data_IF_558920665865
#
_entry.id   IF_558920665865
#
_cell.length_a   1.000
_cell.length_b   1.000
_cell.length_c   1.000
_cell.angle_alpha   90.00
_cell.angle_beta   90.00
_cell.angle_gamma   90.00
#
_symmetry.space_group_name_H-M   'P 1'
#
loop_
_entity.id
_entity.type
_entity.pdbx_description
1 polymer ?
#
# COMPACT_ATOMS: atom_id res chain seq x y z
N UNK A 1 5.72 -16.86 7.67
CA UNK A 1 5.43 -16.26 6.10
C UNK A 1 5.00 -14.66 6.41
N UNK A 2 5.34 -14.41 5.33
CA UNK A 2 5.41 -12.00 5.80
C UNK A 2 4.10 -12.32 4.93
N UNK A 3 3.34 -11.11 5.69
CA UNK A 3 1.47 -11.17 5.32
C UNK A 3 1.04 -9.60 5.93
N UNK A 4 0.53 -8.78 4.76
CA UNK A 4 0.04 -7.77 5.48
C UNK A 4 -1.79 -7.96 5.50
N UNK A 5 -2.23 -7.21 6.52
CA UNK A 5 -3.60 -7.02 6.68
C UNK A 5 -4.43 -5.62 6.19
N UNK A 6 -5.50 -5.48 5.37
CA UNK A 6 -6.26 -4.44 5.18
C UNK A 6 -8.02 -4.82 5.06
N UNK A 7 -8.58 -3.76 5.93
CA UNK A 7 -10.29 -4.25 5.76
C UNK A 7 -10.46 -5.32 6.32
N UNK A 8 -9.78 -5.84 7.70
CA UNK A 8 -10.19 -7.28 8.68
C UNK A 8 -9.52 -8.36 7.75
N UNK A 9 -9.07 -8.51 6.28
CA UNK A 9 -8.81 -9.26 5.73
C UNK A 9 -7.17 -9.73 5.37
N UNK A 10 -6.62 -10.75 5.77
CA UNK A 10 -5.14 -10.85 5.55
C UNK A 10 -4.86 -11.25 4.20
N UNK A 11 -4.14 -11.04 3.74
CA UNK A 11 -3.04 -11.21 2.36
C UNK A 11 -3.15 -12.75 2.53
N UNK A 12 -2.35 -13.78 3.36
CA UNK A 12 -2.88 -14.98 3.52
C UNK A 12 -3.26 -16.05 2.91
N UNK A 13 -4.81 -15.14 3.66
CA UNK A 13 -5.91 -15.64 2.89
C UNK A 13 -6.62 -16.09 1.86
N UNK A 14 -6.05 -14.93 0.68
CA UNK A 14 -6.10 -15.29 -0.52
C UNK A 14 -4.62 -15.83 -1.03
N UNK A 15 -3.71 -16.48 -0.54
CA UNK A 15 -2.70 -17.36 -0.99
C UNK A 15 -1.90 -16.46 -1.83
N UNK A 16 -1.27 -14.72 -1.40
CA UNK A 16 -0.29 -14.25 -1.72
C UNK A 16 0.77 -14.56 -1.05
N UNK A 17 1.76 -14.21 -1.73
CA UNK A 17 3.17 -14.49 -1.55
C UNK A 17 3.73 -13.18 -1.65
N UNK A 18 3.72 -12.39 -0.67
CA UNK A 18 4.76 -11.52 -0.74
C UNK A 18 6.41 -11.64 -1.16
N UNK A 19 6.66 -10.58 -2.38
CA UNK A 19 8.19 -10.98 -2.74
C UNK A 19 9.10 -9.34 -2.57
N UNK A 20 8.65 -8.27 -2.88
CA UNK A 20 8.68 -7.22 -2.25
C UNK A 20 7.89 -6.14 -1.74
N UNK A 21 8.66 -4.75 -0.81
CA UNK A 21 7.56 -3.91 -0.01
C UNK A 21 8.64 -2.46 0.24
N UNK A 22 7.44 -1.71 0.08
CA UNK A 22 8.05 -0.38 0.60
C UNK A 22 7.07 0.00 1.69
N UNK A 23 7.24 -0.38 2.68
CA UNK A 23 6.50 0.36 3.81
C UNK A 23 7.22 0.95 4.51
N UNK A 24 8.51 1.34 4.69
CA UNK A 24 9.25 2.04 5.45
C UNK A 24 9.16 3.79 4.72
N UNK A 25 8.55 4.19 3.64
CA UNK A 25 8.70 5.74 3.24
C UNK A 25 8.02 6.59 4.23
N UNK A 26 8.72 7.28 4.53
CA UNK A 26 8.30 8.66 5.23
C UNK A 26 7.52 9.46 4.19
N UNK A 27 6.84 10.36 4.93
CA UNK A 27 5.69 11.17 4.53
C UNK A 27 6.43 12.37 3.98
N UNK A 28 5.78 13.06 3.57
CA UNK A 28 6.64 14.47 3.06
C UNK A 28 5.74 15.80 4.11
N UNK A 29 6.81 16.99 4.02
CA UNK A 29 6.17 17.68 4.57
C UNK A 29 5.66 18.81 4.14
N UNK A 30 4.41 19.06 4.43
CA UNK A 30 3.63 19.96 3.11
C UNK A 30 4.24 21.54 3.32
N UNK A 31 5.00 21.97 2.22
CA UNK A 31 5.84 23.42 2.62
C UNK A 31 5.96 23.93 1.41
N UNK A 32 6.35 25.51 1.11
CA UNK A 32 6.54 25.91 -0.28
C UNK A 32 7.55 26.64 0.12
N UNK A 33 8.65 26.75 -0.91
CA UNK A 33 9.73 27.04 -0.89
C UNK A 33 10.06 28.17 -1.57
N UNK A 34 10.32 29.66 -1.07
CA UNK A 34 10.36 30.67 -1.68
C UNK A 34 11.76 31.22 -1.76
N UNK A 35 12.69 31.44 -3.34
CA UNK A 35 13.68 32.43 -3.31
C UNK A 35 13.35 33.76 -2.65
N UNK A 36 14.46 34.13 -1.79
CA UNK A 36 14.14 35.76 -1.53
C UNK A 36 15.84 35.99 -2.45
N UNK A 37 15.65 37.15 -3.17
CA UNK A 37 16.94 37.76 -3.62
C UNK A 37 17.49 38.00 -2.87
N UNK A 38 19.26 37.95 -3.07
CA UNK A 38 20.44 38.55 -2.71
C UNK A 38 20.60 37.42 -1.30
N UNK A 39 19.92 36.52 -0.55
CA UNK A 39 19.75 35.76 0.28
C UNK A 39 20.33 33.83 -0.08
N UNK A 40 21.10 33.45 0.54
CA UNK A 40 21.11 32.15 0.35
C UNK A 40 20.33 31.39 1.14
N UNK A 41 19.73 30.26 0.32
CA UNK A 41 18.44 29.32 1.00
C UNK A 41 17.15 30.15 0.31
N UNK A 42 16.18 29.20 0.50
CA UNK A 42 14.87 29.52 0.41
C UNK A 42 13.97 29.56 1.82
N UNK A 43 12.78 30.73 1.59
CA UNK A 43 11.92 30.75 2.66
C UNK A 43 11.62 29.54 2.83
N UNK A 44 11.11 29.18 4.06
CA UNK A 44 9.84 27.82 4.77
C UNK A 44 8.50 28.30 4.77
N UNK A 45 7.57 28.40 3.92
CA UNK A 45 6.44 28.71 3.95
C UNK A 45 5.44 27.53 4.57
N UNK A 46 5.48 26.95 5.64
CA UNK A 46 4.70 25.52 6.58
C UNK A 46 3.43 25.92 5.79
N UNK A 47 2.75 24.41 5.27
CA UNK A 47 1.24 24.06 5.32
C UNK A 47 0.84 23.67 6.50
N UNK A 48 1.71 23.28 7.17
CA UNK A 48 1.05 22.80 9.12
C UNK A 48 0.81 21.34 8.64
N UNK A 49 0.74 20.52 7.26
CA UNK A 49 0.54 19.23 7.71
C UNK A 49 1.86 18.25 6.98
N UNK A 50 1.39 16.65 7.19
CA UNK A 50 2.19 16.01 6.31
C UNK A 50 1.28 15.56 5.05
N UNK A 51 2.11 15.22 3.80
CA UNK A 51 1.14 14.49 3.05
C UNK A 51 1.37 13.16 3.09
N UNK A 52 0.52 12.36 2.60
CA UNK A 52 -0.03 11.03 2.76
C UNK A 52 1.37 10.18 1.90
N UNK A 53 1.84 9.12 2.90
CA UNK A 53 3.04 8.57 2.53
C UNK A 53 2.29 7.23 1.51
N UNK A 54 3.48 6.60 0.80
CA UNK A 54 2.72 5.67 -0.03
C UNK A 54 3.50 4.70 0.58
N UNK A 55 2.37 3.26 0.87
CA UNK A 55 3.08 2.24 0.98
C UNK A 55 2.48 0.48 -0.12
N UNK A 56 3.59 -0.08 -0.57
CA UNK A 56 3.38 -1.10 -1.80
C UNK A 56 3.86 -1.96 -0.94
N UNK A 57 3.18 -3.31 -1.59
CA UNK A 57 3.65 -4.90 -1.22
C UNK A 57 3.41 -4.98 -3.50
N UNK A 58 5.05 -6.22 -3.58
CA UNK A 58 4.46 -6.95 -4.46
C UNK A 58 4.77 -8.30 -3.98
N UNK A 59 3.31 -8.77 -5.12
CA UNK A 59 2.97 -10.05 -4.72
C UNK A 59 2.57 -11.43 -6.06
N UNK A 60 2.25 -12.05 -5.17
CA UNK A 60 2.16 -13.19 -6.47
C UNK A 60 1.22 -14.24 -5.73
N UNK A 61 0.49 -14.72 -6.73
CA UNK A 61 -0.70 -16.11 -6.43
C UNK A 61 -0.33 -17.09 -7.57
N UNK A 62 -0.10 -17.97 -7.09
CA UNK A 62 0.24 -19.22 -7.97
C UNK A 62 -1.05 -20.33 -7.59
N UNK A 63 -1.95 -20.76 -9.38
CA UNK A 63 -2.17 -21.89 -8.84
C UNK A 63 -2.37 -22.92 -10.30
N UNK A 64 -3.33 -24.33 -9.58
CA UNK A 64 -2.41 -24.94 -10.83
C UNK A 64 -3.56 -24.93 -12.25
N UNK A 65 -4.97 -24.25 -12.49
CA UNK A 65 -5.14 -24.08 -12.99
C UNK A 65 -5.64 -22.54 -13.63
N UNK A 66 -6.00 -21.84 -14.58
CA UNK A 66 -6.21 -20.66 -15.15
C UNK A 66 -7.59 -20.33 -14.24
N UNK A 67 -8.24 -21.32 -13.99
CA UNK A 67 -9.94 -21.53 -13.49
C UNK A 67 -9.79 -20.48 -12.47
N UNK A 68 -9.03 -21.27 -11.36
CA UNK A 68 -8.18 -21.18 -10.32
C UNK A 68 -7.71 -19.68 -9.82
N UNK A 69 -6.91 -19.49 -10.31
CA UNK A 69 -6.23 -17.87 -10.90
C UNK A 69 -7.29 -16.96 -11.05
N UNK A 70 -8.21 -17.38 -12.14
CA UNK A 70 -9.09 -15.64 -12.11
C UNK A 70 -10.16 -15.70 -11.29
N UNK A 71 -10.22 -16.57 -10.74
CA UNK A 71 -11.49 -17.06 -9.17
C UNK A 71 -10.50 -16.11 -7.79
N UNK A 72 -9.69 -16.61 -7.76
CA UNK A 72 -8.91 -15.75 -6.51
C UNK A 72 -8.61 -14.64 -7.03
N UNK A 73 -8.17 -14.08 -8.26
CA UNK A 73 -8.17 -12.75 -8.48
C UNK A 73 -8.89 -11.87 -8.71
N UNK A 74 -10.40 -12.66 -9.22
CA UNK A 74 -11.82 -11.68 -8.26
C UNK A 74 -12.00 -11.50 -7.18
N UNK A 75 -11.53 -11.96 -6.25
CA UNK A 75 -11.94 -12.04 -4.97
C UNK A 75 -10.88 -10.92 -4.13
N UNK A 76 -9.63 -11.24 -4.61
CA UNK A 76 -8.25 -9.82 -4.30
C UNK A 76 -9.04 -8.68 -4.62
N UNK A 77 -9.76 -7.99 -6.12
CA UNK A 77 -9.96 -7.31 -6.39
C UNK A 77 -11.23 -6.69 -5.53
N UNK A 78 -12.14 -7.86 -5.46
CA UNK A 78 -13.31 -7.37 -4.85
C UNK A 78 -12.88 -7.00 -2.91
N UNK A 79 -11.84 -7.51 -2.72
CA UNK A 79 -11.01 -7.15 -1.26
C UNK A 79 -10.50 -5.95 -1.31
N UNK A 80 -9.39 -5.54 -2.04
CA UNK A 80 -9.07 -4.12 -2.18
C UNK A 80 -9.66 -2.98 -2.59
N UNK A 81 -10.68 -3.34 -3.76
CA UNK A 81 -11.76 -2.10 -3.80
C UNK A 81 -13.08 -2.02 -3.34
N UNK A 82 -13.07 -2.91 -2.31
CA UNK A 82 -14.42 -2.98 -1.36
C UNK A 82 -15.22 -1.67 -1.24
N UNK A 83 -14.81 -0.89 -0.86
CA UNK A 83 -15.01 0.87 -0.29
C UNK A 83 -13.75 1.65 -0.69
N UNK A 84 -13.37 1.94 -2.16
CA UNK A 84 -12.54 2.67 -2.67
C UNK A 84 -12.39 4.29 -1.77
N UNK A 85 -12.99 4.45 -1.39
CA UNK A 85 -13.61 6.20 -1.00
C UNK A 85 -13.70 6.32 0.75
N UNK A 86 -12.70 5.69 1.17
CA UNK A 86 -12.17 5.41 2.69
C UNK A 86 -11.24 4.49 3.04
N UNK A 87 -10.81 5.42 4.31
CA UNK A 87 -9.25 4.55 4.94
C UNK A 87 -9.59 3.62 5.57
N UNK A 88 -8.81 2.63 5.10
CA UNK A 88 -8.98 0.99 6.42
C UNK A 88 -7.65 0.87 7.13
N UNK A 89 -7.70 0.43 8.14
CA UNK A 89 -6.48 -0.21 9.28
C UNK A 89 -6.01 -0.99 8.20
N UNK A 90 -4.69 -0.88 7.60
CA UNK A 90 -3.53 -1.77 7.81
C UNK A 90 -2.67 -2.43 8.83
N UNK A 91 -2.08 -3.72 8.94
CA UNK A 91 -1.12 -3.79 9.83
C UNK A 91 -0.24 -5.23 8.70
N UNK A 92 0.71 -5.21 9.05
CA UNK A 92 1.63 -5.91 8.11
C UNK A 92 2.59 -6.94 9.44
N UNK A 93 3.35 -7.73 8.41
CA UNK A 93 4.43 -8.81 9.71
C UNK A 93 5.91 -7.62 9.65
N UNK A 94 5.54 -7.15 9.17
CA UNK A 94 7.15 -6.15 8.44
C UNK A 94 7.61 -5.10 9.77
N UNK A 95 6.07 -4.53 10.59
CA UNK A 95 6.15 -3.59 11.55
C UNK A 95 4.65 -4.00 12.47
N UNK A 96 4.94 -5.33 13.04
CA UNK A 96 3.89 -5.63 14.28
C UNK A 96 4.12 -4.44 14.89
N UNK A 97 2.59 -4.26 15.49
CA UNK A 97 2.14 -3.97 17.06
C UNK A 97 1.77 -2.31 16.67
N UNK A 98 1.92 -1.68 15.29
CA UNK A 98 1.62 -0.87 14.77
C UNK A 98 0.44 -0.96 13.64
N UNK A 99 0.12 0.20 13.65
CA UNK A 99 -1.40 0.19 12.67
C UNK A 99 -1.56 1.43 11.55
N UNK A 100 -1.47 1.57 10.58
CA UNK A 100 -1.73 2.24 9.59
C UNK A 100 -2.92 2.63 8.88
N UNK A 101 -3.04 3.55 8.69
CA UNK A 101 -4.75 3.92 7.55
C UNK A 101 -4.34 4.11 6.27
N UNK A 102 -4.68 3.53 5.40
CA UNK A 102 -4.55 3.50 4.60
C UNK A 102 -5.97 3.26 3.35
N UNK A 103 -6.07 3.49 1.84
CA UNK A 103 -6.70 3.45 0.79
C UNK A 103 -5.81 3.22 -0.73
N UNK A 104 -6.45 2.06 -1.18
CA UNK A 104 -5.55 1.50 -2.47
C UNK A 104 -5.78 2.70 -2.72
N UNK A 105 -4.24 2.71 -3.70
CA UNK A 105 -4.26 4.15 -4.69
C UNK A 105 -4.80 4.09 -5.91
N UNK A 106 -4.24 2.69 -6.76
CA UNK A 106 -4.16 2.21 -8.20
C UNK A 106 -5.08 1.29 -8.32
N UNK A 107 -5.38 1.09 -9.83
CA UNK A 107 -5.44 -0.12 -9.95
C UNK A 107 -4.52 -1.45 -10.32
N UNK A 108 -4.60 -2.40 -9.96
CA UNK A 108 -3.65 -3.60 -10.48
C UNK A 108 -3.58 -3.57 -11.80
N UNK A 109 -2.60 -3.48 -11.79
CA UNK A 109 -1.64 -4.61 -13.12
C UNK A 109 -1.15 -5.56 -12.93
N UNK A 110 -2.41 -6.94 -13.16
CA UNK A 110 -2.03 -8.46 -13.10
C UNK A 110 -1.00 -8.77 -14.21
N UNK A 111 0.12 -9.39 -13.72
CA UNK A 111 0.95 -9.86 -15.08
C UNK A 111 0.74 -11.37 -14.64
N UNK A 112 0.31 -12.30 -15.62
CA UNK A 112 0.25 -13.44 -15.50
C UNK A 112 1.01 -14.67 -16.48
N UNK A 113 1.66 -15.12 -15.77
CA UNK A 113 2.77 -16.14 -16.00
C UNK A 113 2.58 -17.41 -16.35
N UNK A 114 2.60 -17.79 -17.72
CA UNK A 114 1.82 -19.24 -17.87
C UNK A 114 0.86 -19.67 -17.86
N UNK A 115 -0.14 -18.56 -17.17
CA UNK A 115 -2.03 -18.95 -16.87
C UNK A 115 -1.45 -19.62 -15.46
N UNK A 116 -0.76 -19.86 -14.63
CA UNK A 116 -0.50 -20.03 -13.51
C UNK A 116 -0.28 -19.40 -12.07
N UNK A 117 0.43 -18.20 -12.55
CA UNK A 117 0.76 -17.10 -11.44
C UNK A 117 0.36 -16.19 -12.13
N UNK A 118 0.35 -15.19 -11.00
CA UNK A 118 -0.93 -14.22 -11.36
C UNK A 118 0.64 -12.97 -10.34
N UNK A 119 1.10 -12.07 -10.74
CA UNK A 119 1.90 -10.79 -10.10
C UNK A 119 1.65 -9.65 -10.17
N UNK A 120 1.75 -8.92 -9.22
CA UNK A 120 0.77 -7.32 -9.35
C UNK A 120 1.77 -6.79 -8.36
N UNK A 121 1.41 -5.64 -8.31
CA UNK A 121 1.71 -4.69 -7.16
C UNK A 121 0.80 -3.93 -6.11
N UNK A 122 0.45 -3.83 -5.11
CA UNK A 122 -0.44 -3.36 -4.38
C UNK A 122 0.08 -2.13 -4.02
N UNK A 123 -0.65 -0.69 -4.33
CA UNK A 123 -0.24 0.46 -3.42
C UNK A 123 -1.52 1.38 -2.89
N UNK A 124 -0.66 1.75 -1.84
CA UNK A 124 -1.60 2.30 -0.86
C UNK A 124 -1.63 3.67 -0.42
N UNK A 125 -2.67 4.48 -0.55
CA UNK A 125 -1.96 5.91 0.27
C UNK A 125 -2.06 5.78 1.29
N UNK A 126 -1.29 5.83 2.53
CA UNK A 126 -1.97 6.24 3.78
C UNK A 126 -1.95 7.69 4.67
N UNK A 127 -2.48 7.81 5.55
CA UNK A 127 -2.02 8.93 6.58
C UNK A 127 -0.97 8.87 6.91
N UNK A 128 -0.45 9.81 6.93
CA UNK A 128 1.51 10.19 6.91
C UNK A 128 1.75 9.09 8.51
N UNK A 129 1.04 8.96 9.53
CA UNK A 129 1.50 8.45 10.49
C UNK A 129 0.87 7.18 11.12
N UNK A 130 2.00 6.17 11.50
CA UNK A 130 1.30 4.76 12.28
C UNK A 130 0.88 4.87 13.89
N UNK A 131 -0.10 3.83 14.29
CA UNK A 131 -0.65 4.53 15.17
C UNK A 131 -0.12 3.12 15.92
N UNK A 132 0.06 3.29 17.46
CA UNK A 132 0.41 1.74 18.00
C UNK A 132 -1.19 0.77 18.08
N UNK A 133 -0.88 -0.31 18.23
CA UNK A 133 -2.45 -1.43 18.45
C UNK A 133 -2.66 -1.20 19.74
N UNK A 134 -1.92 -0.49 20.75
CA UNK A 134 -1.77 -0.74 22.27
C UNK A 134 -3.69 -0.97 22.90
#
# INVERSE_FOLDING_TARGET
MNFFTYNGQSSADFGLHIESKNVFSTPAFDATFQAIPGRNGDLIIPNNRFANASVSYTAFVAHRTIQSLSDTLRAIRGWLFAEPDRYHPITDSYDTGFVRYGVIKEGLDIEEQLNRIGSFTVNFSCKPFRYSEA
#
